data_IF_459285593704
#
_entry.id   IF_459285593704
#
_cell.length_a   1.000
_cell.length_b   1.000
_cell.length_c   1.000
_cell.angle_alpha   90.00
_cell.angle_beta   90.00
_cell.angle_gamma   90.00
#
_symmetry.space_group_name_H-M   'P 1'
#
loop_
_entity.id
_entity.type
_entity.pdbx_description
1 polymer ?
#
# COMPACT_ATOMS: atom_id res chain seq x y z
N UNK A 1 -1.24 -44.31 -24.12
CA UNK A 1 -1.53 -43.17 -24.45
C UNK A 1 -1.60 -41.83 -23.66
N UNK A 2 -0.59 -40.93 -24.25
CA UNK A 2 -0.80 -39.68 -23.13
C UNK A 2 -1.91 -39.15 -23.49
N UNK A 3 -2.79 -38.41 -22.68
CA UNK A 3 -3.84 -37.75 -22.86
C UNK A 3 -3.78 -36.40 -24.05
N UNK A 4 -4.81 -36.22 -24.94
CA UNK A 4 -4.57 -35.41 -25.69
C UNK A 4 -4.18 -33.55 -25.22
N UNK A 5 -3.36 -33.34 -25.15
CA UNK A 5 -2.99 -31.67 -24.70
C UNK A 5 -4.03 -30.98 -25.03
N UNK A 6 -4.90 -30.57 -23.67
CA UNK A 6 -5.81 -29.25 -24.02
C UNK A 6 -5.23 -28.37 -24.04
N UNK A 7 -5.75 -27.30 -25.06
CA UNK A 7 -5.12 -25.86 -25.19
C UNK A 7 -5.03 -24.83 -24.07
N UNK A 8 -3.92 -25.00 -23.20
CA UNK A 8 -3.68 -25.00 -21.98
C UNK A 8 -2.46 -24.20 -22.36
N UNK A 9 -2.41 -22.79 -22.81
CA UNK A 9 -1.51 -21.93 -22.90
C UNK A 9 -1.44 -20.59 -23.78
N UNK A 10 -0.35 -19.50 -23.42
CA UNK A 10 -0.76 -18.41 -24.01
C UNK A 10 -1.26 -18.42 -25.81
N UNK A 11 -1.01 -19.07 -26.72
CA UNK A 11 -1.32 -19.49 -28.33
C UNK A 11 -3.01 -20.18 -27.98
N UNK A 12 -3.82 -19.91 -26.80
CA UNK A 12 -5.19 -20.31 -26.52
C UNK A 12 -6.23 -19.42 -26.80
N UNK A 13 -7.09 -19.54 -27.82
CA UNK A 13 -7.88 -17.98 -28.38
C UNK A 13 -8.93 -17.66 -27.06
N UNK A 14 -8.90 -18.17 -25.99
CA UNK A 14 -9.72 -17.24 -24.87
C UNK A 14 -8.30 -16.24 -24.49
N UNK A 15 -7.59 -16.57 -23.98
CA UNK A 15 -6.10 -15.89 -23.65
C UNK A 15 -5.77 -14.50 -24.79
N UNK A 16 -5.85 -15.22 -25.69
CA UNK A 16 -5.65 -13.82 -27.37
C UNK A 16 -7.12 -13.18 -26.96
N UNK A 17 -8.15 -13.21 -26.88
CA UNK A 17 -9.09 -12.65 -26.60
C UNK A 17 -8.65 -11.94 -25.56
N UNK A 18 -8.56 -12.29 -24.14
CA UNK A 18 -8.30 -11.38 -23.00
C UNK A 18 -7.26 -10.37 -23.25
N UNK A 19 -6.88 -10.70 -23.90
CA UNK A 19 -5.87 -9.75 -24.68
C UNK A 19 -5.78 -8.42 -25.44
N UNK A 20 -6.50 -8.65 -26.31
CA UNK A 20 -7.40 -8.07 -27.40
C UNK A 20 -8.44 -6.89 -26.24
N UNK A 21 -9.42 -7.40 -25.32
CA UNK A 21 -9.78 -6.83 -24.63
C UNK A 21 -9.17 -5.69 -23.32
N UNK A 22 -8.17 -6.62 -22.96
CA UNK A 22 -7.53 -5.20 -22.50
C UNK A 22 -6.51 -4.65 -22.62
N UNK A 23 -6.27 -4.21 -24.63
CA UNK A 23 -6.10 -3.38 -24.55
C UNK A 23 -6.67 -2.84 -25.23
N UNK A 24 -7.67 -2.78 -25.45
CA UNK A 24 -8.71 -1.60 -25.62
C UNK A 24 -10.07 -0.88 -24.31
N UNK A 25 -9.40 -1.78 -23.19
CA UNK A 25 -10.06 -1.33 -22.35
C UNK A 25 -9.95 0.21 -21.44
N UNK A 26 -11.15 1.01 -21.38
CA UNK A 26 -10.65 2.80 -20.82
C UNK A 26 -10.19 2.64 -19.79
N UNK A 27 -9.24 3.65 -19.35
CA UNK A 27 -8.53 3.81 -18.27
C UNK A 27 -9.62 3.91 -16.93
N UNK A 28 -10.77 4.42 -16.97
CA UNK A 28 -12.12 4.33 -15.94
C UNK A 28 -12.56 2.50 -15.77
N UNK A 29 -12.68 1.58 -16.83
CA UNK A 29 -12.83 0.05 -16.28
C UNK A 29 -11.61 -0.09 -15.63
N UNK A 30 -10.30 0.25 -16.33
CA UNK A 30 -9.04 -0.55 -15.34
C UNK A 30 -9.03 -0.26 -14.18
N UNK A 31 -9.45 0.97 -14.16
CA UNK A 31 -9.50 1.64 -12.36
C UNK A 31 -10.18 1.00 -11.95
N UNK A 32 -12.07 1.30 -12.44
CA UNK A 32 -12.93 0.34 -11.45
C UNK A 32 -12.77 -1.34 -11.15
N UNK A 33 -11.64 -1.59 -12.02
CA UNK A 33 -11.75 -3.53 -12.25
C UNK A 33 -10.11 -3.58 -11.02
N UNK A 34 -9.34 -2.85 -10.82
CA UNK A 34 -8.14 -2.50 -10.01
C UNK A 34 -8.78 -2.27 -8.38
N UNK A 35 -9.99 -0.99 -8.47
CA UNK A 35 -10.61 -1.43 -7.04
C UNK A 35 -11.23 -2.71 -6.73
N UNK A 36 -11.84 -3.09 -7.63
CA UNK A 36 -12.50 -4.71 -7.32
C UNK A 36 -11.99 -5.53 -6.78
N UNK A 37 -10.30 -5.54 -7.48
CA UNK A 37 -9.58 -6.30 -7.14
C UNK A 37 -8.57 -6.59 -5.74
N UNK A 38 -8.99 -5.16 -5.30
CA UNK A 38 -7.97 -4.72 -4.32
C UNK A 38 -9.06 -5.08 -3.06
N UNK A 39 -10.45 -4.65 -3.52
CA UNK A 39 -11.75 -5.04 -2.29
C UNK A 39 -11.74 -6.69 -1.99
N UNK A 40 -11.39 -7.24 -3.25
CA UNK A 40 -11.66 -8.59 -3.22
C UNK A 40 -10.44 -9.27 -2.41
N UNK A 41 -8.64 -8.97 -2.63
CA UNK A 41 -7.54 -8.93 -1.95
C UNK A 41 -7.87 -9.02 -0.49
N UNK A 42 -8.17 -7.58 -0.10
CA UNK A 42 -8.33 -7.19 1.35
C UNK A 42 -9.53 -7.77 2.18
N UNK A 43 -10.52 -7.96 1.46
CA UNK A 43 -11.48 -9.56 2.00
C UNK A 43 -10.87 -10.51 2.35
N UNK A 44 -10.46 -11.12 1.54
CA UNK A 44 -9.64 -13.04 1.07
C UNK A 44 -8.54 -12.55 2.79
N UNK A 45 -7.74 -11.20 2.92
CA UNK A 45 -6.77 -11.17 4.21
C UNK A 45 -7.66 -11.22 5.59
N UNK A 46 -8.94 -10.53 5.69
CA UNK A 46 -9.50 -10.74 6.58
C UNK A 46 -9.95 -11.80 7.42
N UNK A 47 -10.47 -12.80 6.18
CA UNK A 47 -10.89 -14.14 7.00
C UNK A 47 -9.83 -15.19 6.93
N UNK A 48 -8.40 -14.67 6.40
CA UNK A 48 -7.56 -15.43 6.03
C UNK A 48 -7.21 -16.26 7.71
N UNK A 49 -6.62 -17.41 7.83
CA UNK A 49 -6.20 -17.99 8.97
C UNK A 49 -4.90 -17.63 9.59
N UNK A 50 -3.81 -17.95 10.51
CA UNK A 50 -2.64 -17.72 11.06
C UNK A 50 -2.20 -18.24 10.00
N UNK A 51 -2.42 -19.25 9.87
CA UNK A 51 -1.41 -20.64 9.14
C UNK A 51 -1.25 -20.31 7.63
N UNK A 52 -2.12 -19.79 6.73
CA UNK A 52 -2.42 -19.74 5.59
C UNK A 52 -1.58 -18.12 5.36
N UNK A 53 -1.71 -17.31 6.26
CA UNK A 53 -1.20 -16.10 6.59
C UNK A 53 0.61 -16.18 6.21
N UNK A 54 0.64 -17.13 7.44
CA UNK A 54 2.05 -17.57 7.43
C UNK A 54 3.01 -18.43 5.97
N UNK A 55 2.40 -19.19 5.81
CA UNK A 55 2.61 -19.74 4.35
C UNK A 55 2.67 -18.84 3.27
N UNK A 56 1.50 -17.80 3.20
CA UNK A 56 1.74 -16.44 2.33
C UNK A 56 2.57 -15.98 2.34
N UNK A 57 3.42 -15.27 3.98
CA UNK A 57 4.47 -14.40 3.81
C UNK A 57 5.83 -15.10 3.27
N UNK A 58 5.88 -16.67 3.50
CA UNK A 58 6.99 -17.43 3.75
C UNK A 58 7.08 -17.36 1.82
N UNK A 59 6.06 -17.87 1.29
CA UNK A 59 5.96 -17.92 -0.33
C UNK A 59 6.30 -16.20 -0.72
N UNK A 60 5.97 -15.38 -0.13
CA UNK A 60 6.47 -13.95 -0.54
C UNK A 60 8.05 -14.05 -0.67
N UNK A 61 8.19 -14.10 1.18
CA UNK A 61 10.04 -14.37 0.78
C UNK A 61 10.75 -14.62 0.24
N UNK A 62 10.34 -15.89 -0.11
CA UNK A 62 11.07 -17.17 -1.19
C UNK A 62 10.83 -16.48 -2.77
N UNK A 63 9.51 -15.30 -3.09
CA UNK A 63 10.15 -15.25 -4.35
C UNK A 63 10.49 -13.76 -4.14
N UNK A 64 10.71 -13.26 -3.63
CA UNK A 64 11.28 -11.87 -3.33
C UNK A 64 12.63 -12.00 -3.15
N UNK A 65 13.76 -12.84 -2.39
CA UNK A 65 14.74 -13.66 -2.37
C UNK A 65 15.02 -13.65 -4.26
N UNK A 66 14.19 -14.70 -4.87
CA UNK A 66 14.24 -14.72 -6.60
C UNK A 66 14.67 -13.79 -7.11
N UNK A 67 13.72 -13.17 -7.06
CA UNK A 67 13.79 -11.82 -7.53
C UNK A 67 14.86 -11.24 -7.49
N UNK A 68 14.79 -10.88 -6.33
CA UNK A 68 16.84 -9.69 -5.86
C UNK A 68 18.04 -11.10 -6.35
N UNK A 69 18.13 -12.10 -6.78
CA UNK A 69 18.86 -13.21 -7.13
C UNK A 69 18.91 -12.98 -8.80
N UNK A 70 17.86 -12.36 -9.63
CA UNK A 70 17.34 -11.95 -10.59
C UNK A 70 18.01 -10.78 -11.04
N UNK A 71 18.46 -9.99 -10.09
CA UNK A 71 18.54 -8.45 -10.43
C UNK A 71 20.05 -8.31 -11.41
N UNK A 72 19.87 -7.84 -11.91
CA UNK A 72 21.02 -6.96 -12.92
C UNK A 72 21.58 -5.67 -11.87
N UNK A 73 23.26 -5.44 -11.97
CA UNK A 73 23.89 -4.72 -11.81
C UNK A 73 23.25 -3.07 -11.39
N UNK A 74 22.38 -3.05 -12.57
CA UNK A 74 21.98 -1.84 -12.26
C UNK A 74 20.63 -1.74 -11.88
N UNK A 75 19.67 -2.66 -11.53
CA UNK A 75 18.88 -2.67 -11.01
C UNK A 75 18.89 -2.78 -9.17
N UNK A 76 20.07 -3.28 -9.14
CA UNK A 76 20.02 -3.18 -7.52
C UNK A 76 21.07 -1.88 -7.49
N UNK A 77 21.51 -1.13 -7.70
CA UNK A 77 21.93 0.06 -7.80
C UNK A 77 20.68 1.31 -7.45
N UNK A 78 19.85 1.15 -8.61
CA UNK A 78 19.01 1.87 -8.42
C UNK A 78 17.88 1.79 -6.92
N UNK A 79 17.65 -0.05 -6.94
CA UNK A 79 16.83 -0.45 -5.92
C UNK A 79 17.59 0.40 -4.82
N UNK A 80 18.75 -0.40 -4.77
CA UNK A 80 19.66 1.06 -3.53
C UNK A 80 19.74 2.41 -3.19
N UNK A 81 19.72 3.35 -4.22
CA UNK A 81 19.52 4.87 -4.35
C UNK A 81 17.77 5.51 -3.42
N UNK A 82 17.14 4.52 -4.44
CA UNK A 82 15.35 4.40 -3.80
C UNK A 82 15.35 4.33 -2.46
N UNK A 83 15.68 3.44 -1.70
CA UNK A 83 16.30 3.00 -0.47
C UNK A 83 16.68 4.25 0.28
N UNK A 84 17.68 5.01 0.08
CA UNK A 84 18.50 5.88 0.31
C UNK A 84 17.69 7.11 0.30
N UNK A 85 17.61 7.18 -0.46
CA UNK A 85 16.16 8.32 -0.70
C UNK A 85 14.85 8.39 0.31
N UNK A 86 14.29 6.79 0.25
CA UNK A 86 13.17 6.81 1.07
C UNK A 86 13.76 6.97 2.59
N UNK A 87 14.66 6.67 3.31
CA UNK A 87 15.52 6.48 4.38
C UNK A 87 15.65 8.10 4.72
N UNK A 88 16.01 8.76 3.76
CA UNK A 88 16.61 10.26 3.86
C UNK A 88 15.18 11.15 4.54
N UNK A 89 14.43 10.98 3.47
CA UNK A 89 12.68 11.35 3.34
C UNK A 89 12.20 11.09 5.00
N UNK A 90 12.11 9.68 5.04
CA UNK A 90 11.56 9.55 6.97
C UNK A 90 12.61 10.53 7.72
N UNK A 91 13.59 10.76 7.42
CA UNK A 91 14.68 11.37 8.45
C UNK A 91 14.32 12.53 8.48
N UNK A 92 13.85 13.33 7.43
CA UNK A 92 13.41 14.49 7.48
C UNK A 92 12.29 14.74 7.82
N UNK A 93 11.14 14.02 7.58
CA UNK A 93 10.15 13.75 8.16
C UNK A 93 9.95 14.33 9.66
N UNK A 94 10.88 12.99 10.58
CA UNK A 94 11.03 13.20 11.75
C UNK A 94 11.80 14.08 12.08
N UNK A 95 12.50 14.81 11.34
CA UNK A 95 13.52 16.11 11.76
C UNK A 95 13.05 17.98 11.94
N UNK A 96 11.57 17.69 10.88
CA UNK A 96 10.68 18.54 10.65
C UNK A 96 10.09 19.06 12.22
N UNK A 97 11.08 19.58 12.99
CA UNK A 97 10.70 19.99 14.16
C UNK A 97 9.05 20.65 14.55
N UNK A 98 8.33 19.68 14.75
CA UNK A 98 7.04 19.66 15.00
C UNK A 98 6.64 21.39 16.00
N UNK A 99 7.37 21.26 16.27
CA UNK A 99 7.54 22.27 17.59
C UNK A 99 7.32 23.82 17.15
N UNK A 100 6.88 24.17 15.91
CA UNK A 100 6.63 24.85 14.92
C UNK A 100 5.22 25.46 14.29
N UNK A 101 5.01 23.82 14.18
CA UNK A 101 3.87 23.27 12.93
C UNK A 101 2.22 24.08 13.93
N UNK A 102 2.33 23.84 14.88
CA UNK A 102 1.47 24.46 15.89
C UNK A 102 0.90 25.51 15.84
N UNK A 103 1.50 26.53 15.23
CA UNK A 103 1.88 27.90 14.41
C UNK A 103 1.59 28.51 12.81
N UNK A 104 1.96 27.28 12.13
CA UNK A 104 1.80 27.03 11.40
C UNK A 104 1.60 25.51 10.43
N UNK A 105 -0.16 25.83 10.40
CA UNK A 105 -0.99 24.65 9.79
C UNK A 105 -0.79 24.51 8.27
N UNK A 106 -0.09 23.00 8.20
CA UNK A 106 -0.33 22.32 6.76
C UNK A 106 -0.68 21.58 6.36
N UNK A 107 -2.00 21.91 5.46
CA UNK A 107 -3.11 21.01 5.03
C UNK A 107 -2.76 19.99 4.33
N UNK A 108 -1.44 19.63 3.98
CA UNK A 108 -0.78 18.75 3.24
C UNK A 108 -0.31 17.57 4.26
N UNK A 109 -0.19 18.35 5.29
CA UNK A 109 0.18 17.10 6.29
C UNK A 109 -0.81 16.11 6.49
N UNK A 110 -1.42 14.87 6.96
CA UNK A 110 -2.46 14.54 7.41
C UNK A 110 -2.05 14.07 8.78
N UNK A 111 -2.25 15.05 9.48
CA UNK A 111 -1.56 15.23 11.06
C UNK A 111 -2.60 14.08 12.08
N UNK A 112 -3.66 13.25 11.58
CA UNK A 112 -4.42 12.39 12.38
C UNK A 112 -3.56 10.87 12.44
N UNK A 113 -2.78 11.22 11.49
CA UNK A 113 -2.08 9.75 11.70
C UNK A 113 -0.47 9.73 12.23
N UNK A 114 -0.11 10.92 12.69
CA UNK A 114 0.99 11.56 13.11
C UNK A 114 1.25 10.52 14.41
N UNK A 115 2.51 10.13 14.82
CA UNK A 115 2.76 9.31 16.30
C UNK A 115 2.31 10.36 17.28
N UNK A 116 3.34 11.23 17.05
CA UNK A 116 3.49 12.60 18.22
C UNK A 116 1.97 13.31 18.70
N UNK A 117 0.94 13.39 17.23
CA UNK A 117 0.05 14.06 17.59
C UNK A 117 -1.47 13.23 18.20
N UNK A 118 -1.21 13.43 19.56
CA UNK A 118 -2.82 12.65 19.96
C UNK A 118 -3.88 14.09 19.80
N UNK A 119 -4.78 13.90 19.08
CA UNK A 119 -5.92 14.60 18.70
C UNK A 119 -7.02 14.14 20.20
N UNK A 120 -7.02 14.81 20.87
CA UNK A 120 -7.51 14.47 22.29
C UNK A 120 -9.05 15.59 22.05
N UNK A 121 -10.32 14.88 22.24
CA UNK A 121 -11.45 15.12 22.06
C UNK A 121 -11.70 16.36 23.44
N UNK A 122 -12.37 17.06 23.11
CA UNK A 122 -12.85 18.41 24.02
C UNK A 122 -14.08 17.98 24.57
N UNK A 123 -13.83 17.38 25.20
CA UNK A 123 -15.25 17.05 26.06
C UNK A 123 -15.11 17.60 27.48
N UNK A 124 -14.09 18.46 27.82
CA UNK A 124 -14.56 19.13 29.27
C UNK A 124 -15.46 20.75 29.09
N UNK A 125 -16.16 20.68 29.59
CA UNK A 125 -17.39 22.33 29.50
C UNK A 125 -16.70 23.06 30.55
N UNK A 126 -16.09 24.37 30.06
CA UNK A 126 -15.94 25.69 30.52
C UNK A 126 -17.05 26.12 31.43
N UNK A 127 -16.81 25.86 32.94
CA UNK A 127 -17.97 26.38 34.09
C UNK A 127 -18.01 27.97 33.56
N UNK A 128 -17.25 28.81 33.26
CA UNK A 128 -17.64 30.25 32.99
C UNK A 128 -18.14 30.36 31.62
N UNK A 129 -18.04 29.84 30.42
CA UNK A 129 -18.98 30.30 29.61
C UNK A 129 -19.90 29.58 28.45
N UNK A 130 -19.51 27.63 29.31
CA UNK A 130 -20.18 26.43 28.61
C UNK A 130 -19.32 25.86 27.28
N UNK A 131 -18.25 26.46 26.74
CA UNK A 131 -17.40 26.04 26.13
C UNK A 131 -16.58 24.92 25.91
N UNK A 132 -16.60 24.06 25.03
CA UNK A 132 -15.68 22.66 24.92
C UNK A 132 -14.21 23.12 25.16
N UNK A 133 -13.41 22.35 25.94
CA UNK A 133 -12.32 22.74 26.22
C UNK A 133 -11.40 20.85 26.19
N UNK A 134 -10.19 21.09 25.95
CA UNK A 134 -9.49 20.11 25.97
C UNK A 134 -9.08 19.54 26.99
N UNK A 135 -8.83 18.47 27.89
CA UNK A 135 -8.94 17.75 28.98
C UNK A 135 -7.20 18.09 29.16
N UNK A 136 -6.95 18.72 30.34
CA UNK A 136 -5.52 18.78 30.71
C UNK A 136 -5.18 17.85 31.54
#
# INVERSE_FOLDING_TARGET
MPPKRHNIGRRANSAKRKREERQNEAEEETAQQNEGNILHISQSHVTESSQQHEARNEASRVRIRELRQSFSYSDRNEQRANSRLRMQMNRLNQLVKLDRIAFQYNSEIVYSLHPVFVVESMNKVCTNCNALKFKK
#
